data_IF_561791647799
#
_entry.id   IF_561791647799
#
_cell.length_a   1.000
_cell.length_b   1.000
_cell.length_c   1.000
_cell.angle_alpha   90.00
_cell.angle_beta   90.00
_cell.angle_gamma   90.00
#
_symmetry.space_group_name_H-M   'P 1'
#
loop_
_entity.id
_entity.type
_entity.pdbx_description
1 polymer ?
#
# COMPACT_ATOMS: atom_id res chain seq x y z
N UNK A 1 0.32 9.81 -29.61
CA UNK A 1 -0.28 8.90 -29.40
C UNK A 1 -0.04 7.11 -29.27
N UNK A 2 0.88 7.03 -27.92
CA UNK A 2 1.70 5.85 -28.03
C UNK A 2 0.49 4.58 -26.70
N UNK A 3 -0.02 3.75 -27.64
CA UNK A 3 -1.48 2.71 -27.03
C UNK A 3 -0.25 2.24 -25.92
N UNK A 4 -1.02 2.28 -24.79
CA UNK A 4 -0.51 1.55 -23.61
C UNK A 4 -0.86 0.06 -23.83
N UNK A 5 -0.23 -0.94 -24.45
CA UNK A 5 -0.86 -2.16 -24.17
C UNK A 5 -1.21 -2.96 -22.63
N UNK A 6 -2.38 -2.95 -22.21
CA UNK A 6 -2.36 -3.45 -21.12
C UNK A 6 -1.47 -4.97 -20.84
N UNK A 7 -1.07 -4.50 -19.90
CA UNK A 7 -0.60 -6.44 -19.51
C UNK A 7 -1.33 -7.30 -19.43
N UNK A 8 -1.69 -8.65 -19.92
CA UNK A 8 -2.41 -9.85 -19.88
C UNK A 8 -2.86 -10.23 -19.09
N UNK A 9 -4.26 -10.37 -19.37
CA UNK A 9 -4.67 -10.81 -18.03
C UNK A 9 -4.47 -11.87 -17.14
N UNK A 10 -3.79 -10.74 -16.09
CA UNK A 10 -3.66 -11.91 -14.58
C UNK A 10 -5.08 -12.65 -13.73
N UNK A 11 -4.97 -13.89 -14.02
CA UNK A 11 -6.18 -14.40 -13.56
C UNK A 11 -6.62 -14.21 -12.21
N UNK A 12 -7.64 -13.54 -12.51
CA UNK A 12 -8.10 -12.73 -11.18
C UNK A 12 -8.69 -13.67 -9.97
N UNK A 13 -7.96 -13.13 -8.81
CA UNK A 13 -8.29 -13.97 -7.77
C UNK A 13 -8.85 -13.62 -7.00
N UNK A 14 -9.81 -12.46 -7.27
CA UNK A 14 -11.11 -11.46 -6.21
C UNK A 14 -11.11 -10.31 -7.19
N UNK A 15 -12.28 -9.50 -7.15
CA UNK A 15 -12.63 -8.38 -7.95
C UNK A 15 -12.78 -7.88 -5.88
N UNK A 16 -12.55 -6.00 -6.53
CA UNK A 16 -12.75 -4.97 -4.93
C UNK A 16 -13.34 -4.08 -6.27
N UNK A 17 -13.98 -3.03 -4.97
CA UNK A 17 -13.93 -1.80 -5.44
C UNK A 17 -13.62 -0.68 -4.61
N UNK A 18 -12.93 0.30 -4.80
CA UNK A 18 -12.47 1.73 -4.12
C UNK A 18 -13.07 2.86 -4.11
N UNK A 19 -13.80 3.28 -2.69
CA UNK A 19 -14.92 4.26 -2.68
C UNK A 19 -14.07 4.95 -1.77
N UNK A 20 -14.31 6.61 -2.20
CA UNK A 20 -13.77 7.78 -1.68
C UNK A 20 -11.76 7.25 -2.15
N UNK A 21 -11.64 7.21 -3.17
CA UNK A 21 -10.62 6.16 -3.38
C UNK A 21 -9.14 7.39 -3.26
N UNK A 22 -9.34 9.06 -3.22
CA UNK A 22 -8.31 9.61 -3.08
C UNK A 22 -7.20 9.11 -4.23
N UNK A 23 -5.92 8.68 -3.81
CA UNK A 23 -4.85 8.87 -5.06
C UNK A 23 -4.67 7.03 -5.41
N UNK A 24 -5.34 6.08 -4.86
CA UNK A 24 -5.27 4.91 -4.99
C UNK A 24 -4.67 4.13 -3.54
N UNK A 25 -4.56 4.89 -2.31
CA UNK A 25 -3.75 4.24 -1.49
C UNK A 25 -4.07 2.68 -1.27
N UNK A 26 -5.41 2.70 -1.08
CA UNK A 26 -5.89 1.33 -1.07
C UNK A 26 -5.98 0.43 -1.84
N UNK A 27 -6.00 0.67 -3.30
CA UNK A 27 -5.88 0.04 -4.37
C UNK A 27 -5.18 -0.57 -4.62
N UNK A 28 -4.02 0.05 -4.64
CA UNK A 28 -2.46 -0.54 -4.36
C UNK A 28 -2.38 -1.84 -4.06
N UNK A 29 -2.22 -1.95 -2.91
CA UNK A 29 -2.24 -3.48 -1.94
C UNK A 29 -3.10 -4.57 -2.58
N UNK A 30 -4.08 -4.17 -3.04
CA UNK A 30 -5.03 -5.30 -3.59
C UNK A 30 -4.82 -5.77 -4.82
N UNK A 31 -4.89 -4.90 -5.64
CA UNK A 31 -4.07 -5.07 -7.26
C UNK A 31 -2.77 -5.91 -7.11
N UNK A 32 -1.67 -5.85 -5.75
CA UNK A 32 -0.49 -6.58 -5.68
C UNK A 32 -0.52 -8.14 -5.42
N UNK A 33 -1.80 -8.03 -4.79
CA UNK A 33 -2.39 -9.29 -4.49
C UNK A 33 -3.22 -10.33 -5.59
N UNK A 34 -3.05 -9.33 -7.11
CA UNK A 34 -4.29 -10.07 -7.88
C UNK A 34 -5.52 -10.22 -8.12
N UNK A 35 -6.05 -8.71 -6.87
CA UNK A 35 -7.27 -8.56 -7.16
C UNK A 35 -7.35 -7.46 -8.49
N UNK A 36 -8.62 -7.34 -8.83
CA UNK A 36 -9.07 -6.52 -9.67
C UNK A 36 -10.17 -5.48 -9.70
N UNK A 37 -10.10 -3.68 -9.56
CA UNK A 37 -10.95 -2.77 -9.35
C UNK A 37 -11.74 -3.07 -10.19
N UNK A 38 -13.00 -3.45 -10.08
CA UNK A 38 -14.06 -3.38 -11.06
C UNK A 38 -14.68 -1.82 -10.85
N UNK A 39 -14.35 -0.88 -9.75
CA UNK A 39 -15.07 0.71 -9.83
C UNK A 39 -14.24 1.05 -8.72
N UNK A 40 -14.32 2.34 -8.92
CA UNK A 40 -14.11 3.54 -7.99
C UNK A 40 -14.48 4.67 -8.02
N UNK A 41 -14.32 5.09 -6.84
CA UNK A 41 -15.46 6.87 -6.26
C UNK A 41 -14.42 7.75 -5.92
N UNK A 42 -14.85 8.65 -6.40
CA UNK A 42 -13.85 9.91 -5.65
C UNK A 42 -14.32 11.52 -6.31
N UNK A 43 -14.26 12.13 -5.90
CA UNK A 43 -15.28 13.54 -5.87
C UNK A 43 -14.23 14.67 -6.18
N UNK A 44 -13.13 14.90 -5.43
CA UNK A 44 -11.69 15.63 -5.98
C UNK A 44 -11.52 15.41 -7.54
N UNK A 45 -11.27 15.87 -7.77
CA UNK A 45 -10.89 16.49 -9.58
C UNK A 45 -9.20 16.68 -9.80
N UNK A 46 -8.39 16.79 -8.49
CA UNK A 46 -7.29 16.51 -8.82
C UNK A 46 -6.43 15.38 -8.17
N UNK A 47 -7.45 14.61 -7.36
CA UNK A 47 -7.43 12.82 -6.94
C UNK A 47 -7.49 12.12 -7.61
N UNK A 48 -8.82 12.46 -8.93
CA UNK A 48 -9.07 11.70 -9.72
C UNK A 48 -8.22 11.63 -11.03
N UNK A 49 -7.82 13.03 -11.19
CA UNK A 49 -6.04 13.18 -12.16
C UNK A 49 -5.35 12.09 -11.82
N UNK A 50 -4.76 12.10 -10.73
CA UNK A 50 -3.78 11.41 -10.12
C UNK A 50 -4.20 9.90 -10.26
N UNK A 51 -5.00 9.42 -10.29
CA UNK A 51 -5.75 8.03 -9.69
C UNK A 51 -5.59 8.02 -11.80
N UNK A 52 -6.64 8.59 -12.38
CA UNK A 52 -6.24 8.28 -13.76
C UNK A 52 -4.94 7.79 -14.52
N UNK A 53 -4.05 8.43 -14.39
CA UNK A 53 -2.47 8.87 -14.68
C UNK A 53 -1.96 7.51 -14.13
N UNK A 54 -2.14 7.40 -12.83
CA UNK A 54 -1.18 5.67 -12.26
C UNK A 54 -2.69 4.55 -12.29
N UNK A 55 -3.45 4.06 -12.70
CA UNK A 55 -4.85 3.47 -13.40
C UNK A 55 -5.61 2.94 -14.38
N UNK A 56 -5.72 4.03 -14.88
CA UNK A 56 -5.70 4.16 -16.21
C UNK A 56 -7.40 4.24 -16.04
N UNK A 57 -7.83 4.20 -15.25
CA UNK A 57 -9.61 4.56 -15.32
C UNK A 57 -9.64 5.55 -14.35
N UNK A 58 -10.69 6.58 -14.81
CA UNK A 58 -11.37 7.71 -13.85
C UNK A 58 -12.21 6.94 -13.28
N UNK A 59 -11.90 7.75 -11.38
CA UNK A 59 -13.13 7.54 -10.63
C UNK A 59 -14.11 8.09 -11.05
N UNK A 60 -15.37 7.45 -10.61
CA UNK A 60 -16.85 8.05 -10.85
C UNK A 60 -16.84 9.33 -9.62
N UNK A 61 -17.55 9.99 -9.84
CA UNK A 61 -17.72 11.13 -9.20
C UNK A 61 -18.51 10.86 -7.58
N UNK A 62 -19.19 11.92 -7.11
CA UNK A 62 -19.32 12.12 -6.00
C UNK A 62 -20.60 10.42 -5.43
N UNK A 63 -19.84 9.75 -4.24
CA UNK A 63 -20.68 8.81 -3.81
C UNK A 63 -22.23 8.88 -3.88
N UNK A 64 -22.57 10.13 -3.08
CA UNK A 64 -23.67 10.64 -2.92
C UNK A 64 -24.86 10.54 -3.86
N UNK A 65 -24.29 10.59 -5.41
CA UNK A 65 -25.37 10.83 -6.72
C UNK A 65 -25.08 9.19 -7.40
N UNK A 66 -24.65 8.23 -6.89
CA UNK A 66 -23.92 6.88 -7.70
C UNK A 66 -25.17 6.31 -6.59
N UNK A 67 -26.26 5.50 -7.52
CA UNK A 67 -27.06 4.46 -7.38
C UNK A 67 -26.39 3.34 -6.94
N UNK A 68 -26.38 2.67 -6.03
CA UNK A 68 -25.93 1.33 -5.24
C UNK A 68 -26.26 0.51 -6.79
N UNK A 69 -27.47 0.19 -6.96
CA UNK A 69 -27.38 -0.72 -8.27
C UNK A 69 -26.51 -0.72 -9.23
N UNK A 70 -25.95 0.72 -9.73
CA UNK A 70 -24.91 0.81 -10.98
C UNK A 70 -23.32 0.41 -10.43
N UNK A 71 -22.82 -0.06 -9.22
CA UNK A 71 -22.18 -0.64 -8.97
C UNK A 71 -21.72 -2.33 -8.98
N UNK A 72 -20.57 -2.22 -9.59
CA UNK A 72 -21.17 -4.24 -9.97
C UNK A 72 -20.05 -5.02 -8.65
N UNK A 73 -21.25 -6.16 -8.86
CA UNK A 73 -20.89 -7.16 -7.94
C UNK A 73 -19.60 -7.28 -7.40
N UNK A 74 -18.59 -7.21 -6.10
CA UNK A 74 -18.04 -7.50 -5.97
C UNK A 74 -17.57 -8.02 -4.54
N UNK A 75 -16.07 -8.99 -4.68
CA UNK A 75 -15.97 -9.91 -3.29
C UNK A 75 -15.06 -8.45 -2.42
N UNK A 76 -14.70 -7.54 -2.26
CA UNK A 76 -13.92 -6.84 -1.53
C UNK A 76 -14.49 -5.40 -1.28
N UNK A 77 -14.88 -4.84 -0.43
CA UNK A 77 -15.14 -3.26 -0.70
C UNK A 77 -14.05 -2.65 0.27
N UNK A 78 -13.33 -1.48 -0.23
CA UNK A 78 -12.45 -0.47 -0.04
C UNK A 78 -13.09 0.63 0.18
N UNK A 79 -12.81 1.37 1.11
CA UNK A 79 -13.13 2.91 1.70
C UNK A 79 -12.45 3.64 3.15
N UNK A 80 -11.45 4.45 2.46
CA UNK A 80 -11.01 5.69 3.22
C UNK A 80 -12.37 6.86 3.33
N UNK A 81 -12.87 6.81 4.57
CA UNK A 81 -14.28 7.79 4.52
C UNK A 81 -13.99 8.59 5.08
N UNK A 82 -14.40 10.06 5.23
CA UNK A 82 -13.86 11.07 5.94
C UNK A 82 -14.83 10.89 7.33
N UNK A 83 -13.81 11.68 8.26
CA UNK A 83 -14.74 11.51 9.62
C UNK A 83 -15.69 13.28 9.69
N UNK A 84 -16.96 12.71 9.26
CA UNK A 84 -18.01 14.03 9.04
C UNK A 84 -18.47 13.58 10.52
N UNK A 85 -19.02 14.58 11.07
CA UNK A 85 -19.95 14.94 12.29
C UNK A 85 -21.65 14.37 11.54
N UNK A 86 -21.70 13.31 12.18
CA UNK A 86 -23.52 13.17 11.89
C UNK A 86 -24.27 13.51 13.09
N UNK A 87 -25.70 13.69 12.77
CA UNK A 87 -26.72 13.97 13.76
C UNK A 87 -27.20 13.10 14.10
N UNK A 88 -26.53 12.70 15.50
CA UNK A 88 -27.24 11.29 15.96
C UNK A 88 -28.97 11.21 16.50
N UNK A 89 -29.01 12.42 16.34
CA UNK A 89 -30.47 12.57 16.77
C UNK A 89 -31.52 11.72 16.03
N UNK A 90 -31.46 11.56 14.77
CA UNK A 90 -32.44 10.49 13.86
C UNK A 90 -31.91 8.95 13.84
N UNK A 91 -31.00 8.25 15.07
CA UNK A 91 -30.71 7.32 15.12
C UNK A 91 -31.37 6.94 16.28
N UNK A 92 -31.46 7.50 17.53
CA UNK A 92 -31.78 7.09 18.77
C UNK A 92 -33.28 7.39 18.45
N UNK A 93 -33.94 7.67 17.56
CA UNK A 93 -35.54 7.87 17.54
C UNK A 93 -36.42 6.94 17.06
N UNK A 94 -35.73 6.05 16.43
CA UNK A 94 -36.59 4.78 15.76
C UNK A 94 -36.42 3.13 16.09
N UNK A 95 -34.92 3.39 16.90
CA UNK A 95 -34.97 2.27 17.76
C UNK A 95 -36.03 2.23 19.10
N UNK A 96 -36.69 3.06 19.12
CA UNK A 96 -37.66 2.97 20.49
C UNK A 96 -38.89 2.95 19.97
N UNK A 97 -39.33 3.11 17.95
CA UNK A 97 -40.42 2.83 18.06
C UNK A 97 -40.32 1.43 16.77
N UNK A 98 -39.57 0.29 17.15
CA UNK A 98 -39.83 -0.78 16.78
C UNK A 98 -40.16 -1.04 15.16
N UNK A 99 -39.65 -0.56 14.07
CA UNK A 99 -39.89 -0.63 12.81
C UNK A 99 -38.76 -1.24 12.17
N UNK A 100 -38.86 -2.47 11.87
CA UNK A 100 -38.13 -3.25 11.24
C UNK A 100 -37.25 -2.81 9.33
N UNK A 101 -37.85 -1.80 8.71
CA UNK A 101 -37.66 -1.75 7.72
C UNK A 101 -37.47 -0.05 7.30
N UNK A 102 -36.47 0.38 7.69
CA UNK A 102 -36.22 2.18 6.91
C UNK A 102 -35.08 2.37 7.70
N UNK A 103 -34.14 2.12 8.34
CA UNK A 103 -33.08 2.99 9.11
C UNK A 103 -32.13 3.17 8.37
N UNK A 104 -31.98 3.60 6.75
CA UNK A 104 -31.52 4.42 5.88
C UNK A 104 -31.68 5.63 5.89
N UNK A 105 -33.51 5.57 5.35
CA UNK A 105 -34.43 6.29 5.07
C UNK A 105 -34.38 8.03 5.36
N UNK A 106 -33.77 8.21 6.79
CA UNK A 106 -33.81 9.52 7.23
C UNK A 106 -32.68 10.23 7.68
N UNK A 107 -31.29 8.94 7.26
CA UNK A 107 -29.75 9.61 7.61
C UNK A 107 -29.12 9.95 6.31
N UNK A 108 -29.71 10.31 6.09
CA UNK A 108 -29.72 10.82 4.07
C UNK A 108 -28.64 11.94 4.36
N UNK A 109 -27.04 11.92 3.80
CA UNK A 109 -26.38 13.13 4.05
C UNK A 109 -24.84 13.12 4.45
N UNK A 110 -25.10 12.11 5.51
CA UNK A 110 -23.67 11.69 5.78
C UNK A 110 -22.74 10.27 4.93
N UNK A 111 -21.18 10.50 4.73
CA UNK A 111 -20.66 9.77 3.79
C UNK A 111 -20.75 8.09 4.48
N UNK A 112 -20.69 8.07 5.70
CA UNK A 112 -20.74 6.78 6.08
C UNK A 112 -22.19 6.08 6.03
N UNK A 113 -23.19 6.63 6.12
CA UNK A 113 -24.10 5.96 5.83
C UNK A 113 -24.69 5.82 4.31
N UNK A 114 -24.11 6.46 3.22
CA UNK A 114 -23.73 5.94 1.81
C UNK A 114 -23.22 4.86 1.70
N UNK A 115 -21.95 4.99 2.03
CA UNK A 115 -21.13 3.24 2.57
C UNK A 115 -21.93 2.19 3.09
N UNK A 116 -22.86 2.53 4.29
CA UNK A 116 -23.07 1.26 4.70
C UNK A 116 -24.15 1.13 3.53
N UNK A 117 -24.92 2.01 2.90
CA UNK A 117 -25.99 1.77 1.63
C UNK A 117 -25.63 0.94 0.63
N UNK A 118 -24.30 0.73 0.53
CA UNK A 118 -23.75 0.34 -0.75
C UNK A 118 -23.41 -1.38 -0.41
N UNK A 119 -22.93 -1.24 1.32
CA UNK A 119 -22.69 -2.81 1.96
C UNK A 119 -23.57 -3.41 2.41
N UNK A 120 -24.67 -2.72 2.39
CA UNK A 120 -26.33 -3.49 2.59
C UNK A 120 -26.90 -4.21 1.09
N UNK A 121 -26.91 -3.05 -0.06
CA UNK A 121 -27.23 -3.90 -1.14
C UNK A 121 -26.11 -4.86 -2.25
N UNK A 122 -24.88 -4.64 -1.96
CA UNK A 122 -23.92 -5.02 -2.92
C UNK A 122 -23.42 -6.64 -2.08
N UNK A 123 -23.61 -6.49 -0.92
CA UNK A 123 -23.11 -7.60 0.09
C UNK A 123 -21.56 -8.58 -0.32
N UNK A 124 -21.01 -7.10 -0.42
CA UNK A 124 -19.25 -7.76 -0.44
C UNK A 124 -19.21 -8.90 0.77
N UNK A 125 -18.60 -10.00 0.49
CA UNK A 125 -17.60 -10.82 1.27
C UNK A 125 -16.95 -10.91 2.19
N UNK A 126 -15.93 -9.31 2.11
CA UNK A 126 -15.42 -8.62 3.11
C UNK A 126 -15.65 -7.01 3.25
N UNK A 127 -15.04 -6.10 4.08
CA UNK A 127 -14.69 -4.87 3.59
C UNK A 127 -13.18 -4.48 4.47
N UNK A 128 -13.00 -3.24 3.78
CA UNK A 128 -11.55 -3.02 5.09
C UNK A 128 -12.49 -1.53 4.28
N UNK A 129 -12.27 -0.57 5.98
CA UNK A 129 -12.38 0.60 6.46
C UNK A 129 -11.17 1.18 6.88
N UNK A 130 -11.02 2.53 6.47
CA UNK A 130 -9.99 3.12 7.47
C UNK A 130 -10.65 4.69 7.79
N UNK A 131 -10.21 4.87 8.68
CA UNK A 131 -10.64 6.87 9.38
C UNK A 131 -9.24 6.67 10.08
N UNK A 132 -9.01 8.15 10.28
CA UNK A 132 -8.14 8.71 11.24
C UNK A 132 -8.73 8.17 13.15
N UNK A 133 -7.72 7.80 14.00
CA UNK A 133 -7.43 7.31 15.16
C UNK A 133 -8.95 7.89 16.14
N UNK A 134 -9.03 9.53 15.81
CA UNK A 134 -9.94 10.39 16.70
C UNK A 134 -11.34 10.37 16.27
N UNK A 135 -11.78 9.09 15.39
CA UNK A 135 -13.27 8.43 14.74
C UNK A 135 -13.65 7.67 16.61
N UNK A 136 -12.33 7.45 17.45
CA UNK A 136 -13.13 6.68 18.58
C UNK A 136 -13.51 7.06 19.85
N UNK A 137 -12.60 8.68 19.59
CA UNK A 137 -13.22 9.54 20.65
C UNK A 137 -13.97 10.63 20.30
N UNK A 138 -14.46 10.63 18.69
CA UNK A 138 -15.35 11.75 18.35
C UNK A 138 -16.74 11.71 19.40
N UNK A 139 -17.08 12.85 19.89
CA UNK A 139 -18.26 12.69 20.26
C UNK A 139 -18.72 11.99 21.40
N UNK A 140 -17.53 11.90 22.42
CA UNK A 140 -17.41 10.71 23.90
C UNK A 140 -17.43 9.44 23.23
N UNK A 141 -17.15 8.84 21.55
CA UNK A 141 -16.90 7.26 21.91
C UNK A 141 -18.35 7.59 20.59
N UNK A 142 -19.74 7.95 20.75
CA UNK A 142 -20.77 7.89 20.23
C UNK A 142 -20.86 7.74 18.69
N UNK A 143 -19.69 8.12 17.90
CA UNK A 143 -19.84 8.32 16.23
C UNK A 143 -18.95 6.98 16.24
N UNK A 144 -17.87 5.86 16.64
CA UNK A 144 -17.71 4.49 16.56
C UNK A 144 -18.88 3.76 17.28
N UNK A 145 -19.51 3.97 18.40
CA UNK A 145 -20.69 3.04 18.34
C UNK A 145 -21.43 3.28 17.28
N UNK A 146 -22.28 4.09 16.74
CA UNK A 146 -23.40 3.92 15.56
C UNK A 146 -22.53 3.48 14.45
N UNK A 147 -21.34 3.66 14.08
CA UNK A 147 -20.73 2.77 12.97
C UNK A 147 -20.75 1.37 13.21
N UNK A 148 -20.33 0.98 14.44
CA UNK A 148 -19.97 -0.62 14.87
C UNK A 148 -20.99 -1.45 14.79
N UNK A 149 -22.11 -0.36 15.69
CA UNK A 149 -23.39 -0.79 15.55
C UNK A 149 -24.59 -1.36 14.17
N UNK A 150 -23.94 -0.38 13.72
CA UNK A 150 -24.71 -0.18 11.84
C UNK A 150 -23.91 -1.35 11.11
N UNK A 151 -22.66 -1.21 10.98
CA UNK A 151 -22.03 -2.50 10.55
C UNK A 151 -22.21 -3.80 10.97
N UNK A 152 -22.52 -4.41 12.00
CA UNK A 152 -22.88 -5.57 12.93
C UNK A 152 -24.38 -5.67 12.40
N UNK A 153 -25.43 -4.64 12.54
CA UNK A 153 -26.93 -4.55 11.83
C UNK A 153 -27.15 -5.25 10.50
N UNK A 154 -26.01 -5.26 9.93
CA UNK A 154 -25.76 -5.62 8.03
C UNK A 154 -25.00 -7.13 8.62
N UNK A 155 -25.11 -7.65 9.13
CA UNK A 155 -24.42 -8.64 9.67
C UNK A 155 -23.43 -9.03 9.38
N UNK A 156 -22.54 -7.94 9.53
CA UNK A 156 -21.07 -8.86 9.30
C UNK A 156 -20.04 -8.84 10.63
N UNK A 157 -19.32 -9.62 10.65
CA UNK A 157 -18.21 -9.67 11.80
C UNK A 157 -17.30 -8.83 11.65
N UNK A 158 -17.14 -7.84 12.31
CA UNK A 158 -16.26 -6.48 12.68
C UNK A 158 -15.13 -6.84 13.61
N UNK A 159 -14.43 -6.72 12.84
CA UNK A 159 -12.81 -6.38 13.87
C UNK A 159 -12.31 -5.06 13.55
N UNK A 160 -11.67 -4.43 14.38
CA UNK A 160 -10.94 -3.20 14.28
C UNK A 160 -9.45 -3.13 15.64
N UNK A 161 -9.35 -2.33 14.80
CA UNK A 161 -7.49 -1.81 15.46
C UNK A 161 -7.17 -0.17 14.84
N UNK A 162 -6.46 0.17 16.26
CA UNK A 162 -5.67 0.84 15.72
C UNK A 162 -4.24 0.86 15.29
N UNK A 163 -3.58 1.21 14.62
CA UNK A 163 -2.61 0.77 14.13
C UNK A 163 -1.20 2.04 13.52
N UNK A 164 -0.20 2.25 14.33
CA UNK A 164 0.67 2.90 14.24
C UNK A 164 1.16 2.77 12.94
N UNK A 165 1.35 3.39 12.09
CA UNK A 165 2.63 3.42 10.84
C UNK A 165 3.94 2.88 11.14
N UNK A 166 4.77 3.47 12.28
CA UNK A 166 5.98 3.36 12.35
C UNK A 166 6.86 2.55 11.85
N UNK A 167 6.51 1.58 11.89
CA UNK A 167 6.90 0.29 12.28
C UNK A 167 7.00 -0.12 10.10
N UNK A 168 6.46 0.69 9.83
CA UNK A 168 6.37 0.58 8.15
C UNK A 168 7.22 1.32 7.59
N UNK A 169 6.70 2.84 8.17
CA UNK A 169 7.03 4.27 7.41
C UNK A 169 7.47 4.72 8.40
N UNK A 170 8.76 5.56 8.06
CA UNK A 170 9.45 6.72 9.10
C UNK A 170 8.99 7.82 9.78
N UNK A 171 7.44 7.31 9.74
CA UNK A 171 6.25 8.50 10.32
C UNK A 171 5.41 7.57 11.43
N UNK A 172 5.25 8.80 12.57
CA UNK A 172 3.91 8.10 13.71
C UNK A 172 2.78 8.65 12.55
N UNK A 173 1.62 7.67 12.20
CA UNK A 173 0.09 8.00 11.59
C UNK A 173 -0.37 6.87 12.33
N UNK A 174 -0.94 7.18 13.05
CA UNK A 174 -1.87 6.36 13.81
C UNK A 174 -3.65 6.22 13.04
N UNK A 175 -3.97 5.45 12.58
CA UNK A 175 -4.97 4.92 12.07
C UNK A 175 -5.98 4.02 12.47
N UNK A 176 -7.31 4.36 12.10
CA UNK A 176 -8.27 2.77 12.89
C UNK A 176 -8.43 2.38 11.39
N UNK A 177 -8.30 1.05 11.64
CA UNK A 177 -8.98 0.11 10.28
C UNK A 177 -9.89 -0.85 10.35
N UNK A 178 -10.76 -0.62 9.90
CA UNK A 178 -12.25 -1.67 10.75
C UNK A 178 -12.41 -2.98 9.44
N UNK A 179 -12.62 -4.00 9.56
CA UNK A 179 -12.32 -5.21 7.99
C UNK A 179 -13.27 -5.96 9.01
N UNK A 180 -14.75 -5.90 7.80
CA UNK A 180 -15.76 -7.04 8.16
C UNK A 180 -15.81 -7.75 6.89
N UNK A 181 -16.51 -9.25 7.68
CA UNK A 181 -16.43 -10.76 6.77
C UNK A 181 -18.24 -10.94 6.70
N UNK A 182 -18.59 -11.03 6.00
CA UNK A 182 -20.05 -11.20 5.92
C UNK A 182 -20.55 -12.51 6.63
N UNK A 183 -21.25 -12.16 7.67
CA UNK A 183 -21.80 -13.32 8.73
C UNK A 183 -22.78 -14.14 7.89
N UNK A 184 -23.30 -13.34 7.13
CA UNK A 184 -24.58 -14.71 6.38
C UNK A 184 -24.03 -15.78 5.13
N UNK A 185 -23.03 -15.29 5.01
CA UNK A 185 -21.74 -16.35 3.93
C UNK A 185 -21.03 -17.47 5.24
N UNK A 186 -20.54 -16.74 5.85
CA UNK A 186 -19.41 -17.21 6.54
C UNK A 186 -19.72 -17.83 7.98
N UNK A 187 -20.87 -17.24 8.42
CA UNK A 187 -21.01 -17.71 9.81
C UNK A 187 -20.28 -16.82 10.91
N UNK A 188 -20.42 -17.37 11.92
CA UNK A 188 -19.65 -16.90 13.31
C UNK A 188 -18.14 -17.18 12.99
N UNK A 189 -17.73 -18.16 12.43
CA UNK A 189 -15.96 -18.53 11.89
C UNK A 189 -15.39 -17.72 11.44
N UNK A 190 -15.97 -16.09 10.60
CA UNK A 190 -15.40 -15.02 10.01
C UNK A 190 -14.42 -14.19 11.21
N UNK A 191 -13.81 -15.00 11.69
CA UNK A 191 -12.68 -13.97 13.27
C UNK A 191 -11.56 -13.83 11.83
N UNK A 192 -11.30 -12.28 11.92
CA UNK A 192 -9.97 -11.16 11.55
C UNK A 192 -9.02 -11.08 13.16
N UNK A 193 -7.66 -11.68 12.66
CA UNK A 193 -6.60 -11.21 13.29
C UNK A 193 -5.88 -10.37 12.45
N UNK A 194 -6.04 -8.93 12.86
CA UNK A 194 -4.97 -7.58 12.14
C UNK A 194 -3.24 -8.45 12.15
N UNK A 195 -2.46 -8.13 11.66
CA UNK A 195 -1.20 -7.96 11.12
C UNK A 195 -0.39 -7.84 12.45
N UNK A 196 0.40 -8.37 12.82
CA UNK A 196 1.57 -7.94 13.76
C UNK A 196 2.05 -6.90 12.98
N UNK A 197 3.05 -5.91 14.03
CA UNK A 197 3.97 -5.30 13.14
C UNK A 197 5.36 -5.81 12.63
N UNK A 198 6.29 -5.18 11.78
CA UNK A 198 7.01 -6.24 11.04
C UNK A 198 8.28 -6.42 11.88
N UNK A 199 8.64 -7.46 12.52
CA UNK A 199 9.91 -7.86 13.01
C UNK A 199 10.92 -6.77 12.36
N UNK A 200 12.39 -6.56 13.45
CA UNK A 200 13.51 -5.54 12.45
C UNK A 200 13.69 -3.91 13.43
N UNK A 201 14.35 -3.40 13.00
CA UNK A 201 14.71 -2.43 13.34
C UNK A 201 13.26 -1.21 12.36
N UNK A 202 12.75 -0.36 12.64
CA UNK A 202 11.86 0.71 12.01
C UNK A 202 12.55 1.36 11.39
N UNK A 203 11.94 1.83 10.07
CA UNK A 203 12.37 2.55 8.97
C UNK A 203 13.12 3.87 9.49
N UNK A 204 13.84 4.64 9.33
CA UNK A 204 14.28 5.83 9.94
C UNK A 204 13.96 6.95 8.81
N UNK A 205 13.82 8.13 8.88
CA UNK A 205 13.15 9.14 7.92
C UNK A 205 14.44 9.58 6.92
N UNK A 206 15.37 9.18 7.26
CA UNK A 206 16.68 9.40 6.42
C UNK A 206 16.31 9.07 4.79
N UNK A 207 16.28 7.42 5.29
CA UNK A 207 15.84 6.63 4.33
C UNK A 207 15.46 7.30 2.99
N UNK A 208 14.31 8.00 3.31
CA UNK A 208 13.10 8.88 2.18
C UNK A 208 13.47 10.05 1.53
N UNK A 209 14.99 11.07 2.27
CA UNK A 209 15.05 12.06 1.61
C UNK A 209 15.94 11.94 0.41
N UNK A 210 15.79 13.01 -0.16
CA UNK A 210 16.30 13.35 -1.34
C UNK A 210 17.66 14.06 -1.09
N UNK A 211 19.01 13.27 -1.49
CA UNK A 211 20.19 13.80 -1.23
C UNK A 211 20.50 15.79 -1.42
N UNK A 212 19.72 16.17 -2.78
CA UNK A 212 20.07 17.33 -3.34
C UNK A 212 18.84 17.67 -3.85
N UNK A 213 17.72 18.16 -2.76
CA UNK A 213 16.62 18.63 -3.10
C UNK A 213 16.62 20.14 -3.76
N UNK A 214 15.17 20.35 -4.31
CA UNK A 214 15.19 21.53 -5.00
C UNK A 214 15.40 22.80 -3.95
N UNK A 215 16.14 24.25 -4.23
CA UNK A 215 16.31 25.17 -3.05
C UNK A 215 14.64 25.57 -2.81
N UNK A 216 14.01 25.77 -3.43
CA UNK A 216 12.41 26.49 -3.19
C UNK A 216 11.91 25.62 -2.18
N UNK A 217 12.29 24.46 -1.69
CA UNK A 217 11.81 23.63 -0.51
C UNK A 217 12.06 24.76 0.59
N UNK A 218 13.36 25.06 0.58
CA UNK A 218 13.78 26.19 1.77
C UNK A 218 12.83 27.10 1.87
N UNK A 219 13.09 27.45 3.44
CA UNK A 219 11.41 28.46 3.99
C UNK A 219 12.15 29.57 3.54
N UNK A 220 11.55 30.43 3.52
CA UNK A 220 12.34 32.18 3.28
C UNK A 220 12.41 32.48 4.79
N UNK A 221 13.52 33.13 4.91
CA UNK A 221 13.67 34.13 6.46
C UNK A 221 12.48 34.62 7.10
N UNK A 222 11.18 35.19 6.36
CA UNK A 222 10.12 35.83 6.67
C UNK A 222 9.25 34.65 7.21
N UNK A 223 9.05 33.50 6.53
CA UNK A 223 8.39 32.83 6.83
C UNK A 223 9.14 31.93 8.08
N UNK A 224 10.57 31.46 8.02
CA UNK A 224 11.04 30.97 9.40
C UNK A 224 10.69 31.73 10.51
N UNK A 225 11.12 32.81 10.39
CA UNK A 225 10.91 34.08 11.87
C UNK A 225 9.37 33.55 12.17
N UNK A 226 7.79 33.88 11.23
CA UNK A 226 7.39 34.21 11.42
C UNK A 226 6.75 32.80 12.46
N UNK A 227 6.91 31.22 12.02
CA UNK A 227 6.80 30.02 12.56
C UNK A 227 7.45 30.46 14.39
N UNK A 228 8.54 30.86 14.44
CA UNK A 228 9.36 30.94 15.42
C UNK A 228 8.47 31.21 16.83
N UNK A 229 8.38 32.98 15.92
CA UNK A 229 7.16 33.67 16.78
C UNK A 229 6.21 33.37 17.46
N UNK A 230 5.26 32.34 16.38
CA UNK A 230 4.49 32.08 16.33
C UNK A 230 4.17 30.99 17.21
N UNK A 231 5.44 29.81 17.85
CA UNK A 231 5.48 28.84 18.45
C UNK A 231 5.84 29.30 19.83
N UNK A 232 6.78 30.23 19.85
CA UNK A 232 6.94 31.61 21.45
C UNK A 232 5.39 31.88 21.48
N UNK A 233 4.93 32.31 21.19
CA UNK A 233 3.07 32.98 21.48
C UNK A 233 2.83 32.09 22.03
N UNK A 234 2.51 30.55 21.26
CA UNK A 234 1.58 29.44 21.64
C UNK A 234 2.43 29.39 22.97
N UNK A 235 3.56 28.97 23.20
CA UNK A 235 4.07 28.41 23.91
C UNK A 235 3.71 29.50 25.25
N UNK A 236 3.45 30.47 25.68
CA UNK A 236 3.59 31.72 26.36
C UNK A 236 2.28 31.42 27.07
N UNK A 237 0.73 31.01 25.96
CA UNK A 237 -0.48 30.82 25.98
C UNK A 237 -0.73 29.52 26.62
N UNK A 238 0.60 28.60 27.08
CA UNK A 238 0.36 27.18 27.13
C UNK A 238 -0.59 26.37 26.47
N UNK A 239 -0.15 26.79 25.46
CA UNK A 239 -0.67 25.88 24.30
C UNK A 239 0.56 24.74 23.52
N UNK A 240 0.96 23.98 23.40
CA UNK A 240 1.70 22.96 22.83
C UNK A 240 1.74 22.92 21.09
N UNK A 241 1.29 24.13 20.46
CA UNK A 241 1.51 24.75 19.30
C UNK A 241 2.85 24.71 18.70
N UNK A 242 3.54 24.39 17.36
CA UNK A 242 4.53 25.07 16.85
C UNK A 242 5.39 24.10 15.84
N UNK A 243 6.26 24.74 15.37
CA UNK A 243 6.79 23.48 13.78
C UNK A 243 7.68 22.51 14.33
N UNK A 244 7.69 21.53 13.58
CA UNK A 244 8.64 20.07 14.32
C UNK A 244 9.94 20.72 13.30
N UNK A 245 11.30 20.45 13.67
CA UNK A 245 12.28 19.87 12.73
C UNK A 245 12.41 18.65 13.41
N UNK A 246 12.40 17.59 12.42
CA UNK A 246 12.16 16.18 12.40
C UNK A 246 13.98 15.78 12.10
N UNK A 247 13.73 14.80 13.17
CA UNK A 247 15.49 13.85 13.18
C UNK A 247 15.43 12.96 12.25
N UNK A 248 16.41 13.37 11.27
CA UNK A 248 16.75 12.08 10.20
C UNK A 248 16.63 10.78 10.60
N UNK A 249 17.25 10.68 11.69
CA UNK A 249 17.57 9.20 12.46
C UNK A 249 15.90 8.29 13.26
N UNK A 250 15.07 9.25 12.94
CA UNK A 250 13.64 9.03 14.10
C UNK A 250 12.76 8.63 12.99
N UNK A 251 11.66 8.98 13.51
CA UNK A 251 10.31 9.17 13.01
C UNK A 251 10.22 10.62 12.66
N UNK A 252 9.45 10.84 11.59
CA UNK A 252 8.84 12.20 11.38
C UNK A 252 6.98 12.01 12.35
N UNK A 253 6.27 13.29 12.37
CA UNK A 253 5.07 13.30 12.94
C UNK A 253 4.69 12.97 12.15
N UNK A 254 3.03 13.04 12.08
CA UNK A 254 2.19 12.90 10.88
C UNK A 254 2.06 13.54 10.09
N UNK A 255 2.13 13.56 8.63
CA UNK A 255 1.94 14.40 7.47
C UNK A 255 0.48 14.45 7.30
N UNK A 256 -0.11 15.86 7.33
CA UNK A 256 -1.60 16.10 7.38
C UNK A 256 -1.91 16.84 5.98
N UNK A 257 -2.89 16.53 5.65
CA UNK A 257 -3.83 17.12 4.73
C UNK A 257 -3.45 18.56 4.50
N UNK A 258 -2.92 19.20 5.57
CA UNK A 258 -2.72 20.67 5.84
C UNK A 258 -0.97 20.99 5.18
N UNK A 259 -0.23 20.26 5.06
CA UNK A 259 0.92 20.02 4.81
C UNK A 259 1.33 21.68 3.87
N UNK A 260 0.80 21.05 3.02
CA UNK A 260 0.67 22.30 1.71
C UNK A 260 0.99 24.26 2.30
N UNK A 261 0.53 24.01 3.38
CA UNK A 261 0.11 25.38 4.13
C UNK A 261 1.18 26.35 4.32
N UNK A 262 2.07 25.22 5.18
CA UNK A 262 3.63 26.06 5.88
C UNK A 262 4.75 24.70 5.97
N UNK A 263 4.00 23.64 5.80
CA UNK A 263 5.23 22.29 6.04
C UNK A 263 5.25 22.38 7.59
N UNK A 264 5.02 22.90 8.33
CA UNK A 264 5.62 23.30 10.24
C UNK A 264 5.11 22.04 10.95
N UNK A 265 4.75 21.03 10.25
CA UNK A 265 4.66 19.75 11.05
C UNK A 265 5.98 18.93 11.28
N UNK A 266 6.70 19.33 9.93
CA UNK A 266 7.84 18.18 9.68
C UNK A 266 8.76 19.00 9.01
N UNK A 267 9.62 19.98 9.21
CA UNK A 267 10.87 20.32 8.76
C UNK A 267 11.91 19.45 8.74
N UNK A 268 12.75 20.01 7.77
CA UNK A 268 14.15 18.78 7.74
C UNK A 268 15.43 20.24 7.78
N UNK A 269 16.05 20.08 8.53
CA UNK A 269 17.29 20.70 8.33
C UNK A 269 18.32 20.83 7.35
N UNK A 270 19.03 21.76 7.64
CA UNK A 270 19.43 22.25 5.85
C UNK A 270 20.68 22.35 6.20
N UNK A 271 21.45 22.05 7.73
CA UNK A 271 22.47 22.70 8.06
C UNK A 271 22.62 24.23 7.69
N UNK A 272 21.87 24.95 7.19
CA UNK A 272 21.89 26.47 7.07
C UNK A 272 21.17 27.25 8.19
N UNK A 273 20.70 28.54 7.44
CA UNK A 273 19.50 29.06 8.44
C UNK A 273 18.17 28.95 8.68
N UNK A 274 17.83 28.68 7.37
CA UNK A 274 16.36 27.96 7.38
C UNK A 274 16.34 26.32 6.92
N UNK A 275 15.29 25.76 7.91
CA UNK A 275 15.19 24.53 7.33
C UNK A 275 13.97 24.60 6.13
N UNK A 276 13.96 23.67 5.73
CA UNK A 276 13.26 22.82 4.52
C UNK A 276 11.62 21.96 4.79
N UNK A 277 10.98 22.17 3.62
CA UNK A 277 9.36 21.08 3.56
C UNK A 277 10.15 19.83 3.11
N UNK A 278 9.64 18.84 2.95
CA UNK A 278 9.80 17.49 2.24
C UNK A 278 9.59 17.58 1.36
N UNK A 279 10.07 17.31 0.01
CA UNK A 279 9.37 17.42 -1.37
C UNK A 279 8.29 16.53 -1.87
N UNK A 280 7.38 16.81 -2.76
CA UNK A 280 6.19 16.01 -2.97
C UNK A 280 6.67 14.58 -2.92
N UNK A 281 8.12 13.82 -3.89
CA UNK A 281 8.51 12.89 -3.77
C UNK A 281 9.15 12.14 -2.60
N UNK A 282 9.68 13.15 -1.59
CA UNK A 282 9.68 12.81 -0.05
C UNK A 282 8.52 12.35 0.48
N UNK A 283 7.19 12.67 0.36
CA UNK A 283 5.53 12.94 0.75
C UNK A 283 5.49 11.82 0.08
N UNK A 284 5.79 11.16 -1.00
CA UNK A 284 5.75 9.69 -1.61
C UNK A 284 5.86 8.77 -1.21
N UNK A 285 7.31 8.82 -1.07
CA UNK A 285 8.14 7.65 -0.37
C UNK A 285 7.52 7.38 1.42
N UNK A 286 7.36 8.51 2.12
CA UNK A 286 7.23 8.61 3.50
C UNK A 286 5.73 7.78 3.38
N UNK A 287 4.63 7.84 2.40
CA UNK A 287 3.28 7.08 2.71
C UNK A 287 4.09 5.81 2.27
N UNK A 288 4.54 5.32 1.78
CA UNK A 288 5.47 4.00 1.13
C UNK A 288 4.41 4.17 -0.16
N UNK A 289 4.30 4.55 -1.46
CA UNK A 289 3.48 4.43 -2.37
C UNK A 289 5.01 4.47 -3.56
N UNK A 290 4.30 3.06 -4.36
CA UNK A 290 5.50 2.50 -5.25
C UNK A 290 6.57 3.63 -5.91
N UNK A 291 7.74 3.45 -5.79
CA UNK A 291 8.65 4.39 -6.70
C UNK A 291 8.15 4.82 -8.31
N UNK A 292 7.58 3.67 -9.18
CA UNK A 292 6.65 4.70 -10.49
C UNK A 292 5.20 5.15 -10.64
N UNK A 293 4.88 5.31 -8.75
CA UNK A 293 3.00 5.94 -8.83
C UNK A 293 3.87 7.64 -9.00
N UNK A 294 3.17 8.33 -10.26
CA UNK A 294 3.26 9.45 -11.32
C UNK A 294 2.63 10.46 -10.27
N UNK A 295 3.40 11.59 -9.80
CA UNK A 295 2.86 12.82 -9.46
C UNK A 295 2.74 14.32 -10.35
N UNK A 296 1.21 13.93 -10.52
CA UNK A 296 1.15 15.17 -12.25
C UNK A 296 0.10 15.99 -11.50
N UNK A 297 0.59 16.23 -10.42
CA UNK A 297 -0.19 17.77 -10.04
C UNK A 297 1.05 18.77 -9.18
N UNK A 298 0.07 19.99 -8.97
CA UNK A 298 1.51 20.37 -8.34
C UNK A 298 1.41 20.47 -6.89
N UNK A 299 3.14 20.75 -6.76
CA UNK A 299 3.08 20.02 -5.14
C UNK A 299 2.17 20.73 -3.76
N UNK A 300 1.65 21.62 -4.63
CA UNK A 300 0.11 21.97 -2.96
C UNK A 300 -0.88 21.01 -3.25
N UNK A 301 -0.92 20.33 -4.34
CA UNK A 301 -2.14 19.14 -4.75
C UNK A 301 -1.51 17.86 -4.49
N UNK A 302 -0.01 17.60 -4.50
CA UNK A 302 0.80 16.59 -4.13
C UNK A 302 0.34 16.40 -2.56
N UNK A 303 0.92 17.35 -1.85
CA UNK A 303 1.24 17.63 -0.16
C UNK A 303 -0.52 17.11 0.02
N UNK A 304 -1.52 18.07 -0.29
CA UNK A 304 -2.72 17.77 0.17
C UNK A 304 -3.35 16.18 -0.05
N UNK A 305 -2.97 15.48 -1.04
CA UNK A 305 -3.29 13.82 -1.45
C UNK A 305 -2.27 13.05 -1.13
N UNK A 306 -0.77 13.61 -0.53
CA UNK A 306 -0.48 12.65 0.55
C UNK A 306 -0.71 12.55 1.67
N UNK A 307 -1.13 13.87 2.47
CA UNK A 307 -1.54 14.14 3.22
C UNK A 307 -2.79 13.06 3.86
N UNK A 308 -3.84 13.39 2.96
CA UNK A 308 -5.16 12.63 2.67
C UNK A 308 -5.26 10.76 2.96
N UNK A 309 -3.72 10.25 2.11
CA UNK A 309 -3.10 9.30 1.94
C UNK A 309 -3.23 8.26 3.00
N UNK A 310 -3.47 6.90 2.72
CA UNK A 310 -3.15 5.85 4.15
C UNK A 310 -1.26 5.59 3.75
N UNK A 311 -0.84 4.77 4.76
CA UNK A 311 0.54 4.48 4.60
C UNK A 311 0.40 2.90 3.96
N UNK A 312 0.77 3.21 2.50
CA UNK A 312 0.40 2.27 1.87
C UNK A 312 1.08 0.81 2.15
N UNK A 313 2.23 0.24 3.07
CA UNK A 313 2.88 -1.17 3.25
C UNK A 313 1.82 -1.24 4.53
N UNK A 314 1.00 -0.67 5.30
CA UNK A 314 0.05 -1.18 6.57
C UNK A 314 -1.31 -1.53 6.01
N UNK A 315 -1.57 -1.20 4.80
CA UNK A 315 -2.50 -1.74 4.18
C UNK A 315 -2.22 -3.03 3.74
N UNK A 316 -1.03 -2.71 3.18
CA UNK A 316 -0.49 -4.23 2.54
C UNK A 316 -0.57 -5.58 3.33
N UNK A 317 -0.23 -5.52 4.46
CA UNK A 317 -0.13 -6.18 5.42
C UNK A 317 -1.31 -6.66 6.20
N UNK A 318 -2.38 -5.88 6.00
CA UNK A 318 -4.03 -6.15 6.22
C UNK A 318 -4.07 -6.69 5.15
N UNK A 319 -4.05 -6.34 4.07
CA UNK A 319 -4.79 -6.82 2.98
C UNK A 319 -4.00 -8.24 2.30
N UNK A 320 -3.12 -8.89 2.92
CA UNK A 320 -2.53 -9.69 2.68
C UNK A 320 -3.17 -10.99 3.70
N UNK A 321 -3.33 -9.99 5.50
CA UNK A 321 -4.52 -11.17 6.14
C UNK A 321 -5.35 -11.46 5.62
N UNK A 322 -6.57 -10.47 5.11
CA UNK A 322 -7.97 -10.18 4.61
C UNK A 322 -7.90 -11.26 3.38
N UNK A 323 -7.38 -11.54 2.99
CA UNK A 323 -7.25 -12.23 1.52
C UNK A 323 -6.80 -13.73 2.03
N UNK A 324 -5.91 -13.90 2.62
CA UNK A 324 -5.92 -15.16 3.05
C UNK A 324 -6.78 -15.55 4.01
N UNK A 325 -7.26 -15.05 4.89
CA UNK A 325 -8.63 -15.21 6.07
C UNK A 325 -9.98 -15.78 5.01
N UNK A 326 -9.95 -14.39 3.46
CA UNK A 326 -11.51 -14.95 2.85
C UNK A 326 -11.29 -16.01 2.05
N UNK A 327 -9.70 -16.56 1.68
CA UNK A 327 -9.44 -18.04 1.08
C UNK A 327 -9.71 -18.82 2.10
N UNK A 328 -9.33 -18.81 2.80
CA UNK A 328 -9.80 -19.79 3.82
C UNK A 328 -10.90 -19.86 4.78
N UNK A 329 -12.15 -19.21 4.73
CA UNK A 329 -13.22 -19.16 4.66
C UNK A 329 -14.10 -19.77 3.40
N UNK A 330 -13.51 -19.39 2.49
CA UNK A 330 -14.66 -19.81 1.19
C UNK A 330 -14.15 -21.64 1.20
N UNK A 331 -13.03 -21.91 1.55
CA UNK A 331 -12.47 -23.12 1.65
C UNK A 331 -12.94 -24.30 2.66
N UNK A 332 -13.65 -23.54 3.74
CA UNK A 332 -14.34 -24.11 4.84
C UNK A 332 -15.67 -24.17 4.05
N UNK A 333 -16.40 -23.11 3.00
CA UNK A 333 -17.90 -23.10 2.50
C UNK A 333 -17.84 -24.06 0.97
N UNK A 334 -16.93 -24.55 0.62
CA UNK A 334 -16.84 -25.37 -0.60
C UNK A 334 -15.67 -26.15 -0.77
N UNK A 335 -16.00 -27.26 -0.97
CA UNK A 335 -14.58 -27.69 -1.66
C UNK A 335 -14.28 -28.04 -2.72
N UNK A 336 -13.10 -27.28 -3.31
CA UNK A 336 -12.37 -27.09 -4.09
C UNK A 336 -11.50 -28.83 -3.91
N UNK A 337 -11.78 -29.32 -5.29
CA UNK A 337 -11.19 -30.64 -5.86
C UNK A 337 -9.32 -30.30 -5.70
N UNK A 338 -8.68 -31.03 -5.31
CA UNK A 338 -7.37 -31.40 -5.42
C UNK A 338 -6.36 -30.76 -6.94
N UNK A 339 -7.50 -30.93 -7.54
CA UNK A 339 -6.81 -30.53 -8.71
C UNK A 339 -7.05 -28.83 -9.38
N UNK A 340 -8.17 -28.21 -8.79
CA UNK A 340 -8.52 -26.68 -8.57
C UNK A 340 -7.47 -26.17 -8.20
N UNK A 341 -7.17 -27.01 -6.74
CA UNK A 341 -6.07 -26.33 -5.95
C UNK A 341 -4.78 -25.82 -6.50
N UNK A 342 -4.42 -26.74 -7.59
CA UNK A 342 -2.96 -27.29 -8.45
C UNK A 342 -2.94 -26.05 -9.09
N UNK A 343 -4.22 -25.79 -9.98
CA UNK A 343 -4.50 -24.96 -10.80
C UNK A 343 -4.49 -23.66 -10.34
N UNK A 344 -4.52 -23.08 -9.38
CA UNK A 344 -4.38 -21.43 -8.91
C UNK A 344 -3.34 -21.58 -8.32
N UNK A 345 -2.57 -22.52 -7.80
CA UNK A 345 -1.23 -22.60 -7.28
C UNK A 345 0.03 -22.60 -8.92
N UNK A 346 -0.81 -23.50 -10.07
CA UNK A 346 0.08 -23.33 -10.94
C UNK A 346 0.26 -22.17 -11.72
N UNK A 347 -0.46 -21.21 -11.59
CA UNK A 347 -0.83 -19.85 -12.40
C UNK A 347 -0.61 -18.45 -11.64
N UNK A 348 0.43 -18.51 -10.56
CA UNK A 348 1.41 -17.83 -9.68
C UNK A 348 2.51 -18.00 -10.43
N UNK A 349 2.42 -16.75 -11.19
CA UNK A 349 3.49 -16.78 -12.61
C UNK A 349 4.74 -16.56 -11.83
N UNK A 350 5.78 -17.40 -12.43
CA UNK A 350 7.31 -17.28 -11.69
C UNK A 350 8.42 -16.72 -12.95
N UNK A 351 7.42 -16.23 -13.94
CA UNK A 351 8.19 -14.88 -14.57
C UNK A 351 6.93 -13.62 -15.19
N UNK A 352 8.15 -12.86 -15.85
CA UNK A 352 6.96 -11.34 -15.95
C UNK A 352 6.78 -10.68 -15.02
N UNK A 353 7.42 -11.29 -13.32
CA UNK A 353 6.86 -10.41 -12.12
C UNK A 353 6.87 -8.97 -12.33
N UNK A 354 6.49 -7.94 -11.75
CA UNK A 354 6.48 -6.79 -11.41
C UNK A 354 7.73 -6.04 -11.34
N UNK A 355 8.40 -6.86 -10.28
CA UNK A 355 9.72 -6.58 -10.13
C UNK A 355 10.68 -6.63 -10.99
N UNK A 356 10.86 -8.14 -12.08
CA UNK A 356 11.57 -8.54 -12.97
C UNK A 356 11.49 -7.62 -14.18
N UNK A 357 10.42 -6.79 -14.55
CA UNK A 357 9.87 -6.20 -15.35
C UNK A 357 10.43 -4.14 -15.02
N UNK A 358 10.91 -4.32 -13.95
CA UNK A 358 11.42 -2.98 -13.22
C UNK A 358 12.86 -2.93 -13.86
N UNK A 359 13.77 -4.58 -13.49
CA UNK A 359 15.09 -4.14 -13.69
C UNK A 359 15.21 -4.22 -15.30
N UNK A 360 14.37 -5.04 -16.28
CA UNK A 360 14.04 -5.16 -17.52
C UNK A 360 14.23 -3.75 -18.45
N UNK A 361 13.11 -2.87 -17.59
CA UNK A 361 13.07 -1.54 -17.70
C UNK A 361 14.68 -0.94 -17.84
N UNK A 362 15.10 -1.18 -16.79
CA UNK A 362 16.46 0.00 -16.45
C UNK A 362 17.27 -0.45 -17.77
N UNK A 363 17.43 -1.64 -17.27
CA UNK A 363 18.65 -2.44 -18.73
C UNK A 363 18.63 -1.78 -20.09
N UNK A 364 17.04 -1.88 -20.18
CA UNK A 364 17.15 -1.51 -21.89
C UNK A 364 17.07 -0.27 -21.88
N UNK A 365 16.86 1.20 -20.55
CA UNK A 365 17.10 2.33 -20.36
C UNK A 365 18.53 2.65 -20.64
N UNK A 366 19.20 1.37 -20.59
CA UNK A 366 21.09 1.74 -20.38
C UNK A 366 21.28 1.21 -21.76
N UNK A 367 20.32 0.92 -22.64
CA UNK A 367 21.16 0.14 -23.77
C UNK A 367 21.71 -1.38 -23.27
N UNK A 368 21.94 -1.96 -22.41
CA UNK A 368 21.83 -3.16 -22.29
C UNK A 368 21.39 -3.97 -22.87
N UNK A 369 22.05 -5.28 -23.60
CA UNK A 369 21.31 -6.96 -24.04
C UNK A 369 20.96 -7.40 -22.95
N UNK A 370 20.10 -8.42 -23.12
CA UNK A 370 19.90 -9.72 -22.70
C UNK A 370 19.17 -10.72 -23.19
N UNK A 371 19.15 -11.57 -22.57
CA UNK A 371 18.31 -12.81 -23.06
C UNK A 371 17.38 -13.45 -21.28
N UNK A 372 16.34 -13.55 -21.68
CA UNK A 372 15.55 -14.07 -21.05
C UNK A 372 15.38 -15.44 -20.37
N UNK A 373 15.25 -16.01 -19.10
CA UNK A 373 15.16 -17.53 -18.58
C UNK A 373 15.79 -18.36 -19.41
N UNK A 374 17.03 -18.25 -19.60
CA UNK A 374 17.64 -19.45 -20.61
C UNK A 374 18.17 -20.55 -19.98
N UNK A 375 17.18 -21.41 -20.06
CA UNK A 375 17.16 -22.69 -19.47
C UNK A 375 18.41 -23.98 -19.85
N UNK A 376 19.27 -23.35 -20.28
CA UNK A 376 20.82 -23.67 -20.96
C UNK A 376 21.21 -23.54 -19.40
N UNK A 377 21.01 -22.85 -18.66
CA UNK A 377 21.87 -22.73 -17.78
C UNK A 377 21.06 -23.04 -16.07
N UNK A 378 22.11 -23.54 -15.11
CA UNK A 378 21.29 -23.82 -13.99
C UNK A 378 20.18 -23.02 -13.08
N UNK A 379 18.90 -23.23 -12.58
CA UNK A 379 18.41 -22.44 -12.05
C UNK A 379 17.47 -21.85 -13.15
N UNK A 380 17.89 -21.48 -14.29
CA UNK A 380 17.06 -20.39 -15.62
C UNK A 380 16.59 -19.18 -14.88
N UNK A 381 18.00 -19.13 -14.88
CA UNK A 381 18.27 -17.39 -14.52
C UNK A 381 17.36 -16.18 -15.21
N UNK A 382 16.68 -15.49 -14.90
CA UNK A 382 15.33 -14.41 -15.35
C UNK A 382 16.23 -13.64 -16.42
N UNK A 383 17.29 -12.99 -16.14
CA UNK A 383 18.08 -12.20 -17.22
C UNK A 383 19.09 -12.71 -16.75
N UNK A 384 20.27 -13.30 -18.60
CA UNK A 384 21.31 -13.18 -18.68
C UNK A 384 22.13 -12.45 -19.47
N UNK A 385 23.14 -11.84 -18.64
CA UNK A 385 24.16 -10.71 -19.53
C UNK A 385 25.16 -11.47 -20.55
N UNK A 386 25.12 -11.57 -21.62
CA UNK A 386 26.03 -12.94 -21.53
C UNK A 386 27.37 -11.98 -22.17
N UNK A 387 27.11 -10.54 -22.20
CA UNK A 387 28.85 -9.53 -22.69
C UNK A 387 29.18 -9.53 -21.27
N UNK A 388 28.59 -9.65 -20.33
CA UNK A 388 29.07 -9.45 -18.71
C UNK A 388 29.47 -10.55 -17.87
N UNK A 389 29.13 -12.05 -18.93
CA UNK A 389 29.31 -13.11 -18.44
C UNK A 389 28.40 -12.98 -16.71
N UNK A 390 27.19 -12.22 -16.99
CA UNK A 390 26.49 -12.05 -15.23
C UNK A 390 25.13 -12.63 -15.40
N UNK A 391 24.82 -13.10 -14.83
CA UNK A 391 23.33 -13.59 -14.51
C UNK A 391 22.57 -13.08 -13.14
N UNK A 392 21.53 -12.73 -13.69
CA UNK A 392 20.82 -11.91 -12.30
C UNK A 392 19.18 -13.01 -12.03
N UNK A 393 18.94 -13.00 -11.37
CA UNK A 393 17.51 -13.63 -10.12
C UNK A 393 16.97 -12.30 -9.96
N UNK A 394 16.37 -12.29 -9.85
CA UNK A 394 14.60 -11.08 -9.34
C UNK A 394 14.06 -11.68 -8.38
N UNK A 395 14.16 -12.33 -7.19
CA UNK A 395 13.12 -12.70 -6.06
C UNK A 395 12.62 -12.28 -5.06
N UNK A 396 11.11 -12.62 -5.59
CA UNK A 396 10.55 -12.39 -4.60
C UNK A 396 10.47 -13.04 -2.30
N UNK A 397 10.68 -12.19 -1.77
CA UNK A 397 11.28 -12.17 -0.64
C UNK A 397 10.46 -13.43 -0.11
N UNK A 398 9.19 -13.44 -0.12
CA UNK A 398 8.43 -14.52 0.73
C UNK A 398 8.63 -16.04 -0.05
N UNK A 399 8.89 -16.11 -1.02
CA UNK A 399 9.20 -17.76 -1.62
C UNK A 399 10.47 -17.89 -1.65
N UNK A 400 11.40 -17.12 -1.52
CA UNK A 400 12.78 -17.24 -1.12
C UNK A 400 13.46 -17.26 0.23
N UNK A 401 12.62 -16.75 0.92
CA UNK A 401 12.84 -16.56 2.78
C UNK A 401 14.07 -16.05 2.53
N UNK A 402 13.94 -14.67 2.55
CA UNK A 402 14.70 -13.66 2.43
C UNK A 402 15.18 -12.85 3.81
N UNK A 403 14.36 -13.24 4.48
CA UNK A 403 14.18 -13.21 6.23
C UNK A 403 13.89 -11.72 6.59
N UNK A 404 13.62 -10.42 5.40
CA UNK A 404 12.76 -9.10 5.92
C UNK A 404 11.01 -9.27 5.89
N UNK A 405 10.68 -8.12 6.30
CA UNK A 405 9.53 -7.74 6.39
C UNK A 405 8.35 -8.37 5.29
N UNK A 406 9.12 -8.46 4.19
CA UNK A 406 7.95 -9.41 3.31
C UNK A 406 8.10 -10.69 2.91
N UNK A 407 9.23 -11.23 4.11
CA UNK A 407 9.08 -12.61 3.96
C UNK A 407 8.21 -13.79 5.32
N UNK A 408 7.35 -13.18 5.81
CA UNK A 408 6.67 -13.33 6.86
C UNK A 408 5.89 -15.06 6.43
N UNK A 409 6.33 -15.89 7.34
CA UNK A 409 5.86 -17.42 7.01
C UNK A 409 4.24 -17.28 7.49
N UNK A 410 3.68 -18.06 6.85
CA UNK A 410 2.38 -17.80 7.02
C UNK A 410 1.92 -18.67 8.05
N UNK A 411 1.58 -18.62 9.21
CA UNK A 411 0.94 -19.41 10.52
C UNK A 411 0.39 -20.95 10.27
N UNK A 412 -0.63 -20.82 9.19
CA UNK A 412 -1.49 -21.80 8.53
C UNK A 412 -0.24 -22.81 7.61
N UNK A 413 -0.25 -23.78 8.27
CA UNK A 413 0.64 -24.96 7.67
C UNK A 413 1.92 -24.73 7.70
N UNK A 414 2.05 -23.87 9.10
CA UNK A 414 4.11 -23.53 8.65
C UNK A 414 4.52 -24.83 8.68
N UNK A 415 4.36 -26.02 8.65
CA UNK A 415 5.36 -26.70 8.35
C UNK A 415 5.40 -27.10 6.98
N UNK A 416 4.33 -27.37 6.05
CA UNK A 416 4.69 -27.11 4.80
C UNK A 416 5.45 -26.00 4.28
N UNK A 417 5.21 -24.73 4.72
CA UNK A 417 6.01 -23.80 4.55
C UNK A 417 6.98 -23.73 4.69
N UNK A 418 7.40 -24.00 5.76
CA UNK A 418 9.00 -23.96 5.91
C UNK A 418 9.99 -24.94 5.33
N UNK A 419 9.18 -26.22 4.92
CA UNK A 419 10.06 -27.27 4.33
C UNK A 419 10.00 -26.77 2.59
N UNK A 420 8.68 -26.10 2.11
CA UNK A 420 8.83 -25.46 0.68
C UNK A 420 10.05 -24.29 1.02
N UNK A 421 9.99 -23.64 1.30
CA UNK A 421 11.07 -22.03 1.88
C UNK A 421 12.52 -22.74 1.72
N UNK A 422 12.69 -23.81 2.85
CA UNK A 422 13.79 -24.02 2.83
C UNK A 422 14.28 -25.21 1.42
N UNK A 423 13.43 -25.78 1.17
CA UNK A 423 13.42 -26.37 -0.05
C UNK A 423 14.23 -25.74 -1.58
N UNK A 424 13.25 -24.27 -1.76
CA UNK A 424 13.87 -23.34 -2.90
C UNK A 424 15.27 -22.86 -2.33
N UNK A 425 15.47 -22.20 -0.90
CA UNK A 425 16.97 -22.00 -0.64
C UNK A 425 17.76 -23.08 -1.09
N UNK A 426 17.90 -23.83 -0.55
CA UNK A 426 18.70 -25.04 -0.80
C UNK A 426 18.92 -25.56 -2.39
N UNK A 427 18.27 -25.05 -3.03
CA UNK A 427 17.95 -25.45 -5.07
C UNK A 427 18.65 -24.10 -5.22
N UNK A 428 18.43 -22.53 -4.59
CA UNK A 428 18.82 -21.79 -5.47
C UNK A 428 20.88 -21.55 -5.22
N UNK A 429 21.18 -21.65 -3.88
CA UNK A 429 22.64 -21.99 -3.74
C UNK A 429 22.93 -23.34 -4.29
N UNK A 430 22.29 -24.19 -4.65
CA UNK A 430 23.42 -25.19 -5.57
C UNK A 430 23.30 -24.52 -6.94
N UNK A 431 22.21 -24.06 -7.51
CA UNK A 431 22.66 -23.39 -9.02
C UNK A 431 23.00 -22.03 -8.83
N UNK A 432 23.43 -21.31 -7.85
CA UNK A 432 24.15 -20.54 -7.62
C UNK A 432 25.76 -21.02 -8.19
N UNK A 433 26.18 -21.73 -7.23
CA UNK A 433 27.05 -22.39 -7.12
C UNK A 433 27.75 -22.93 -8.44
N UNK A 434 26.45 -23.86 -8.87
CA UNK A 434 26.59 -24.69 -10.30
C UNK A 434 27.10 -23.58 -11.60
N UNK A 435 26.29 -22.24 -11.53
CA UNK A 435 26.48 -20.92 -12.01
C UNK A 435 28.12 -20.31 -12.29
N UNK A 436 28.61 -20.11 -10.64
CA UNK A 436 30.16 -19.69 -10.23
C UNK A 436 30.69 -20.86 -10.61
N UNK A 437 30.81 -22.09 -11.09
CA UNK A 437 31.85 -23.14 -11.63
C UNK A 437 31.74 -23.05 -12.82
N UNK A 438 30.88 -22.46 -13.61
CA UNK A 438 30.54 -22.37 -15.34
C UNK A 438 31.43 -21.04 -15.19
N UNK A 439 31.81 -19.97 -14.86
CA UNK A 439 32.33 -18.54 -14.59
C UNK A 439 31.12 -17.73 -14.61
N UNK A 440 29.97 -17.68 -14.54
CA UNK A 440 28.83 -16.70 -14.34
C UNK A 440 29.33 -16.39 -13.00
N UNK A 441 28.92 -14.62 -13.00
CA UNK A 441 28.97 -13.69 -12.03
C UNK A 441 27.03 -13.83 -11.62
N UNK A 442 26.97 -14.28 -10.45
CA UNK A 442 25.04 -14.23 -9.92
C UNK A 442 24.98 -13.22 -9.24
N UNK A 443 23.91 -12.74 -9.49
CA UNK A 443 23.58 -11.05 -9.17
C UNK A 443 22.16 -11.62 -8.61
N UNK A 444 22.16 -11.39 -7.45
CA UNK A 444 20.29 -11.81 -6.47
C UNK A 444 19.58 -10.14 -6.33
N UNK A 445 18.88 -9.58 -6.86
CA UNK A 445 17.95 -8.78 -6.51
C UNK A 445 16.42 -8.96 -5.56
N UNK A 446 16.77 -8.92 -4.58
CA UNK A 446 15.91 -8.74 -3.83
C UNK A 446 14.30 -7.88 -4.02
N UNK A 447 13.39 -8.22 -3.56
CA UNK A 447 11.83 -7.20 -4.07
C UNK A 447 12.00 -6.36 -2.78
N UNK A 448 12.21 -6.60 -1.74
CA UNK A 448 12.60 -5.46 -0.58
C UNK A 448 13.40 -4.10 -1.01
N UNK A 449 14.61 -4.62 -1.45
CA UNK A 449 15.66 -3.60 -1.86
C UNK A 449 15.40 -2.80 -3.27
N UNK A 450 14.78 -3.42 -3.93
CA UNK A 450 13.97 -2.53 -5.31
C UNK A 450 12.75 -2.10 -4.49
N UNK A 451 12.07 -2.16 -3.66
CA UNK A 451 10.95 -1.34 -3.00
C UNK A 451 11.46 -0.43 -2.02
N UNK A 452 12.72 -0.71 -1.32
CA UNK A 452 13.68 0.75 -0.30
C UNK A 452 13.73 1.35 -1.07
N UNK A 453 14.98 1.21 -1.95
CA UNK A 453 16.20 1.68 -2.28
C UNK A 453 16.74 1.09 -3.93
N UNK A 454 15.86 1.14 -4.98
CA UNK A 454 15.91 1.19 -6.60
C UNK A 454 17.21 1.74 -7.09
N UNK A 455 17.67 2.74 -6.40
CA UNK A 455 18.57 3.34 -6.92
C UNK A 455 20.11 3.07 -6.53
N UNK A 456 20.39 2.39 -5.20
CA UNK A 456 21.04 1.77 -4.67
C UNK A 456 21.42 0.07 -5.60
N UNK A 457 20.70 -0.50 -5.48
CA UNK A 457 20.12 -1.58 -6.52
C UNK A 457 20.64 -1.79 -7.66
N UNK A 458 20.41 -0.60 -8.36
CA UNK A 458 21.08 -0.37 -9.72
C UNK A 458 22.01 0.20 -10.08
N UNK A 459 22.36 0.47 -9.08
CA UNK A 459 24.05 1.27 -9.05
C UNK A 459 24.77 -0.09 -8.53
N UNK A 460 24.77 -0.85 -7.50
CA UNK A 460 25.58 -2.16 -8.12
C UNK A 460 25.41 -2.89 -8.81
N UNK A 461 24.04 -2.97 -9.46
CA UNK A 461 23.89 -3.56 -10.68
C UNK A 461 24.98 -3.34 -11.31
N UNK A 462 25.01 -2.30 -11.47
CA UNK A 462 25.89 -1.66 -12.70
C UNK A 462 27.15 -1.63 -12.71
N UNK A 463 27.60 -1.51 -11.31
CA UNK A 463 28.59 -1.98 -11.12
C UNK A 463 29.37 -3.42 -11.10
N UNK A 464 28.32 -4.23 -10.91
CA UNK A 464 28.48 -5.55 -11.54
C UNK A 464 29.07 -5.55 -12.99
N UNK A 465 28.44 -5.07 -13.85
CA UNK A 465 29.18 -4.84 -14.94
C UNK A 465 30.20 -4.83 -15.70
N UNK A 466 30.98 -5.43 -15.03
CA UNK A 466 32.16 -5.40 -15.79
C UNK A 466 32.30 -6.38 -16.88
N UNK A 467 33.09 -5.47 -18.16
CA UNK A 467 33.34 -6.16 -19.53
C UNK A 467 34.11 -7.67 -19.14
N UNK A 468 33.60 -9.10 -19.40
CA UNK A 468 34.79 -9.82 -19.08
C UNK A 468 35.77 -9.91 -20.68
N UNK A 469 37.17 -10.02 -20.22
CA UNK A 469 37.75 -9.68 -21.14
C UNK A 469 37.73 -10.71 -21.97
N UNK A 470 38.19 -10.49 -23.57
CA UNK A 470 37.54 -11.88 -24.49
C UNK A 470 39.21 -12.58 -24.50
N UNK A 471 39.20 -13.93 -24.54
CA UNK A 471 40.66 -14.68 -24.87
C UNK A 471 41.20 -14.66 -25.87
N UNK A 472 41.17 -13.74 -26.84
CA UNK A 472 41.64 -13.44 -28.07
C UNK A 472 42.46 -12.47 -28.03
N UNK A 473 42.70 -11.33 -27.03
CA UNK A 473 43.66 -10.03 -27.07
C UNK A 473 44.82 -10.42 -26.48
N UNK A 474 45.38 -11.62 -26.61
CA UNK A 474 46.63 -11.89 -26.38
C UNK A 474 47.52 -12.39 -27.99
#
# INVERSE_FOLDING_TARGET
>A
MSGHKRPAPQEQLFTFVDLFAGIGGLRIPFEGLGGRCLFSSEWNKFSQKSYFENFGEMPAGDIRSIGAASIPTHDILLAGFPCQPFSIAGVSKKRSLGREHGFLDKTQGTLFFELARIIEEKRPKAFLLENVRNLLTHNKGRTFAVIHETLEALDYQISWKVIDAAQWVPQHRERIYIVGFDKRRFGDAASFEFPSAPEGPAPKLASILEANPSPKYTLTPHLWHYLQDYAAKQKAKGNGFGYGIADPSGHSRTLSARYFKDGSEILIDTGGPEPRRLTPLECRRLMGFPPDFRIVVSDTEAYHQFGNAVAVPVVRSIAVRMVETLNALERGADVFSKKKRSEVMSHIRSKDTGIELLVRKWLRSRHIGYRLHTKALPGTPDIVLHRYKTVVFVNGCFWHGHGCALSTTPKANAGFWKKKIEGNRQRDERNHAALAALGWKVVVIWECDLESNPTGVFSALQDSLTIAARPDDR
#
